data_IF_722446887890
#
_entry.id   IF_722446887890
#
_cell.length_a   1.000
_cell.length_b   1.000
_cell.length_c   1.000
_cell.angle_alpha   90.00
_cell.angle_beta   90.00
_cell.angle_gamma   90.00
#
_symmetry.space_group_name_H-M   'P 1'
#
loop_
_entity.id
_entity.type
_entity.pdbx_description
1 polymer ?
#
# COMPACT_ATOMS: atom_id res chain seq x y z
N UNK A 1 -10.51 20.25 12.03
CA UNK A 1 -10.99 19.33 10.98
C UNK A 1 -10.88 18.01 11.31
N UNK A 2 -11.83 17.36 11.18
CA UNK A 2 -11.52 15.32 11.38
C UNK A 2 -11.10 14.94 9.87
N UNK A 3 -10.77 14.06 10.24
CA UNK A 3 -10.53 13.28 9.12
C UNK A 3 -11.71 13.15 8.07
N UNK A 4 -12.69 12.66 8.71
CA UNK A 4 -14.18 12.37 7.96
C UNK A 4 -14.45 13.66 7.19
N UNK A 5 -14.08 15.12 7.50
CA UNK A 5 -14.48 16.27 6.86
C UNK A 5 -12.83 16.49 6.28
N UNK A 6 -11.63 15.86 5.89
CA UNK A 6 -10.87 16.01 5.29
C UNK A 6 -10.91 15.04 4.07
N UNK A 7 -11.66 13.52 3.98
CA UNK A 7 -11.94 12.84 3.09
C UNK A 7 -13.11 12.65 2.49
N UNK A 8 -14.22 13.47 3.10
CA UNK A 8 -14.95 13.66 2.14
C UNK A 8 -16.33 12.47 3.08
N UNK A 9 -16.18 11.44 3.63
CA UNK A 9 -16.73 10.37 4.06
C UNK A 9 -17.57 10.46 5.42
N UNK A 10 -18.25 9.59 5.32
CA UNK A 10 -18.73 9.04 7.01
C UNK A 10 -18.43 8.54 7.87
N UNK A 11 -17.12 7.82 7.79
CA UNK A 11 -16.28 7.03 8.32
C UNK A 11 -15.04 6.83 8.56
N UNK A 12 -14.82 7.18 9.51
CA UNK A 12 -12.98 7.69 9.61
C UNK A 12 -12.01 5.88 9.08
N UNK A 13 -12.54 5.13 8.10
CA UNK A 13 -12.10 3.85 7.98
C UNK A 13 -11.64 4.34 6.35
N UNK A 14 -10.55 3.55 6.38
CA UNK A 14 -9.91 3.77 4.57
C UNK A 14 -9.83 2.08 4.55
N UNK A 15 -10.58 1.81 3.48
CA UNK A 15 -10.18 0.46 3.18
C UNK A 15 -8.83 0.56 1.78
N UNK A 16 -7.56 -0.52 2.75
CA UNK A 16 -6.49 0.37 2.18
C UNK A 16 -6.06 -0.37 0.17
N UNK A 17 -5.29 0.44 -0.48
CA UNK A 17 -4.56 -0.12 -1.39
C UNK A 17 -4.34 -1.53 -1.67
N UNK A 18 -4.83 -2.56 -2.12
CA UNK A 18 -4.00 -4.06 -1.87
C UNK A 18 -3.43 -4.33 -3.50
N UNK A 19 -2.56 -3.63 -4.18
CA UNK A 19 -2.35 -3.94 -5.44
C UNK A 19 -2.28 -5.36 -5.62
N UNK A 20 -3.05 -5.91 -7.04
CA UNK A 20 -3.28 -7.59 -7.25
C UNK A 20 -4.31 -8.49 -6.82
N UNK A 21 -4.82 -7.71 -5.18
CA UNK A 21 -6.22 -8.76 -4.67
C UNK A 21 -7.79 -7.64 -4.52
N UNK A 22 -7.61 -6.85 -5.50
CA UNK A 22 -8.81 -5.79 -5.49
C UNK A 22 -8.90 -5.15 -6.93
N UNK A 23 -9.78 -4.27 -7.26
CA UNK A 23 -10.23 -3.22 -8.10
C UNK A 23 -11.41 -2.39 -7.84
N UNK A 24 -12.21 -1.77 -8.93
CA UNK A 24 -13.36 -1.18 -8.57
C UNK A 24 -14.32 -1.71 -7.37
N UNK A 25 -14.71 -2.99 -7.50
CA UNK A 25 -15.24 -3.86 -6.97
C UNK A 25 -15.74 -3.61 -5.61
N UNK A 26 -14.37 -3.61 -4.68
CA UNK A 26 -14.19 -3.37 -3.24
C UNK A 26 -13.95 -1.70 -2.96
N UNK A 27 -13.44 -1.11 -4.16
CA UNK A 27 -13.54 0.24 -3.78
C UNK A 27 -15.02 1.13 -3.91
N UNK A 28 -15.89 0.62 -4.52
CA UNK A 28 -17.14 0.95 -4.88
C UNK A 28 -18.34 0.24 -2.87
N UNK A 29 -17.77 -0.79 -2.87
CA UNK A 29 -18.56 -1.44 -1.49
C UNK A 29 -18.26 -0.50 -0.37
N UNK A 30 -16.79 0.02 -0.18
CA UNK A 30 -16.75 0.40 1.16
C UNK A 30 -16.97 2.11 0.57
N UNK A 31 -17.08 3.16 -0.64
CA UNK A 31 -17.34 3.91 -0.53
C UNK A 31 -18.58 4.19 -0.31
N UNK A 32 -19.71 3.10 -0.94
CA UNK A 32 -21.26 3.47 -0.80
C UNK A 32 -20.84 3.11 0.79
N UNK A 33 -20.30 1.98 1.58
CA UNK A 33 -20.91 2.06 2.85
C UNK A 33 -20.32 2.85 3.81
N UNK A 34 -20.11 3.94 3.16
CA UNK A 34 -19.62 5.38 4.35
C UNK A 34 -17.99 5.28 4.72
N UNK A 35 -17.20 4.45 4.22
CA UNK A 35 -15.53 4.18 4.16
C UNK A 35 -14.92 5.34 3.31
N UNK A 36 -13.84 5.33 3.05
CA UNK A 36 -13.01 5.48 1.99
C UNK A 36 -12.14 4.19 1.55
N UNK A 37 -13.19 4.02 -0.03
CA UNK A 37 -12.33 2.75 -1.16
C UNK A 37 -11.16 3.37 -1.49
N UNK A 38 -10.28 2.35 -2.02
CA UNK A 38 -9.08 3.00 -2.35
C UNK A 38 -8.42 1.72 -3.90
N UNK A 39 -8.33 2.22 -5.26
CA UNK A 39 -8.13 1.74 -5.94
C UNK A 39 -6.55 2.04 -6.09
N UNK A 40 -5.89 0.27 -5.96
CA UNK A 40 -4.08 0.16 -6.38
C UNK A 40 -3.62 0.49 -7.52
N UNK A 41 -2.99 1.27 -8.25
CA UNK A 41 -2.44 1.55 -9.71
C UNK A 41 -1.06 1.34 -9.69
N UNK A 42 -0.31 1.08 -8.81
CA UNK A 42 1.09 0.43 -8.86
C UNK A 42 1.31 -0.54 -9.90
N UNK A 43 0.04 -1.46 -10.33
CA UNK A 43 0.28 -2.51 -11.35
C UNK A 43 -0.57 -2.32 -12.37
N UNK A 44 -1.16 -1.18 -12.60
CA UNK A 44 -2.24 -0.86 -13.86
C UNK A 44 -1.10 0.38 -14.63
N UNK A 45 -1.78 -0.11 -15.99
CA UNK A 45 -1.25 0.69 -17.37
C UNK A 45 -2.67 1.95 -16.93
N UNK A 46 -1.76 3.03 -17.64
CA UNK A 46 -3.14 3.91 -17.62
C UNK A 46 -4.13 3.87 -17.81
N UNK A 47 -4.33 3.09 -19.15
CA UNK A 47 -5.62 2.86 -20.00
C UNK A 47 -6.81 1.78 -18.74
N UNK A 48 -5.95 1.29 -17.92
CA UNK A 48 -6.24 0.07 -17.40
C UNK A 48 -7.28 1.11 -15.86
N UNK A 49 -6.02 2.04 -15.33
CA UNK A 49 -6.54 3.14 -15.05
C UNK A 49 -7.90 3.73 -15.16
N UNK A 50 -7.87 4.06 -15.79
CA UNK A 50 -8.85 5.07 -16.38
C UNK A 50 -10.42 3.84 -16.51
N UNK A 51 -10.03 2.31 -16.72
CA UNK A 51 -11.49 1.85 -16.92
C UNK A 51 -12.11 1.55 -15.61
N UNK A 52 -10.64 1.46 -14.68
CA UNK A 52 -11.27 1.34 -13.29
C UNK A 52 -11.97 2.39 -12.87
N UNK A 53 -11.88 3.58 -12.97
CA UNK A 53 -12.23 4.63 -12.12
C UNK A 53 -13.68 4.84 -13.12
N UNK A 54 -13.54 4.43 -14.29
CA UNK A 54 -14.78 4.92 -15.19
C UNK A 54 -15.74 3.66 -14.17
N UNK A 55 -15.64 2.27 -14.01
CA UNK A 55 -16.20 1.56 -13.72
C UNK A 55 -16.69 1.96 -11.93
N UNK A 56 -16.03 2.60 -11.47
CA UNK A 56 -16.16 3.55 -10.02
C UNK A 56 -17.48 4.51 -10.21
N UNK A 57 -16.89 5.10 -10.97
CA UNK A 57 -18.06 6.45 -10.71
C UNK A 57 -19.19 6.11 -11.91
N UNK A 58 -19.40 5.24 -12.43
CA UNK A 58 -20.34 4.23 -12.79
C UNK A 58 -21.31 3.89 -11.44
N UNK A 59 -20.84 3.51 -10.78
CA UNK A 59 -21.60 3.26 -9.08
C UNK A 59 -21.71 3.50 -8.17
N UNK A 60 -21.12 4.96 -7.78
CA UNK A 60 -21.10 5.68 -6.81
C UNK A 60 -20.05 7.21 -7.23
N UNK A 61 -21.29 8.06 -6.61
CA UNK A 61 -20.41 9.59 -6.46
C UNK A 61 -19.40 9.90 -5.09
N UNK A 62 -19.73 8.73 -4.64
CA UNK A 62 -18.55 8.91 -3.07
C UNK A 62 -17.44 9.06 -3.34
N UNK A 63 -16.81 9.50 -2.03
CA UNK A 63 -15.00 9.76 -2.25
C UNK A 63 -14.22 8.42 -2.70
N UNK A 64 -13.24 8.76 -3.31
CA UNK A 64 -11.95 7.40 -4.01
C UNK A 64 -10.92 8.27 -3.42
N UNK A 65 -9.96 7.10 -3.10
CA UNK A 65 -8.25 7.20 -3.03
C UNK A 65 -8.08 6.34 -4.33
N UNK A 66 -7.10 6.83 -5.07
CA UNK A 66 -5.86 6.25 -6.13
C UNK A 66 -4.79 6.16 -5.50
N UNK A 67 -4.20 4.84 -5.74
CA UNK A 67 -3.13 4.85 -4.74
C UNK A 67 -2.02 4.75 -5.98
N UNK A 68 -0.72 5.15 -5.66
CA UNK A 68 0.84 4.80 -6.38
C UNK A 68 1.54 4.56 -5.34
N UNK A 69 2.37 3.93 -6.18
CA UNK A 69 3.91 3.80 -5.47
C UNK A 69 5.56 5.19 -6.32
N UNK A 70 5.70 5.48 -5.20
CA UNK A 70 7.07 6.54 -5.67
C UNK A 70 7.87 6.56 -5.19
N UNK A 71 8.55 4.86 -5.73
CA UNK A 71 9.99 4.53 -4.89
C UNK A 71 10.86 5.54 -6.43
N UNK A 72 12.55 5.60 -5.94
CA UNK A 72 13.30 5.39 -6.93
C UNK A 72 13.50 3.99 -7.66
N UNK A 73 13.25 4.17 -9.32
CA UNK A 73 13.91 3.31 -9.79
C UNK A 73 15.31 2.54 -9.40
N UNK A 74 15.07 1.53 -9.42
CA UNK A 74 16.38 0.74 -8.84
C UNK A 74 17.16 0.62 -10.87
N UNK A 75 18.46 0.71 -10.36
CA UNK A 75 19.30 0.75 -11.73
C UNK A 75 19.66 -0.62 -11.90
N UNK A 76 19.72 -1.46 -12.70
CA UNK A 76 19.55 -2.85 -13.11
C UNK A 76 21.17 -3.27 -13.32
N UNK A 77 21.22 -4.33 -12.54
CA UNK A 77 22.19 -5.03 -12.45
C UNK A 77 22.13 -6.47 -13.14
N UNK A 78 22.86 -6.98 -13.89
CA UNK A 78 22.53 -8.01 -14.64
C UNK A 78 23.41 -9.37 -13.91
N UNK A 79 24.90 -8.98 -12.68
CA UNK A 79 25.82 -9.24 -11.93
C UNK A 79 24.40 -10.02 -10.41
N UNK A 80 23.61 -8.81 -10.43
CA UNK A 80 22.50 -9.02 -8.88
C UNK A 80 21.62 -9.88 -9.60
N UNK A 81 21.27 -9.79 -10.58
CA UNK A 81 20.16 -10.64 -11.19
C UNK A 81 20.50 -12.29 -11.57
N UNK A 82 22.06 -12.36 -12.34
CA UNK A 82 22.28 -13.53 -12.21
C UNK A 82 22.28 -14.45 -11.00
N UNK A 83 23.38 -13.64 -10.10
CA UNK A 83 23.22 -14.27 -8.96
C UNK A 83 21.68 -14.58 -7.82
N UNK A 84 21.15 -13.54 -8.64
CA UNK A 84 19.65 -13.82 -7.95
C UNK A 84 18.61 -15.35 -8.51
N UNK A 85 19.20 -15.23 -10.13
CA UNK A 85 18.96 -16.70 -10.69
C UNK A 85 19.60 -17.96 -10.40
N UNK A 86 20.63 -17.37 -10.04
CA UNK A 86 21.71 -19.10 -9.43
C UNK A 86 21.34 -19.03 -8.17
N UNK A 87 20.63 -18.42 -7.51
CA UNK A 87 20.09 -18.69 -6.27
C UNK A 87 18.47 -19.68 -6.64
N UNK A 88 17.91 -19.72 -7.52
CA UNK A 88 16.86 -20.03 -7.42
C UNK A 88 16.60 -21.07 -8.83
N UNK A 89 17.93 -21.93 -9.05
CA UNK A 89 18.38 -22.70 -10.14
C UNK A 89 17.56 -23.89 -9.32
N UNK A 90 17.86 -24.42 -7.99
CA UNK A 90 16.72 -25.67 -7.12
C UNK A 90 15.74 -25.59 -7.93
N UNK A 91 14.81 -24.60 -7.66
CA UNK A 91 12.87 -24.79 -8.03
C UNK A 91 12.88 -24.70 -9.00
N UNK A 92 13.71 -23.66 -10.39
CA UNK A 92 13.58 -24.08 -11.49
C UNK A 92 13.68 -25.17 -12.17
N UNK A 93 14.86 -26.57 -11.85
CA UNK A 93 14.63 -27.47 -11.98
C UNK A 93 13.74 -28.24 -11.59
N UNK A 94 13.36 -28.17 -10.35
CA UNK A 94 12.42 -28.43 -9.07
C UNK A 94 10.62 -28.66 -10.00
N UNK A 95 10.44 -27.64 -11.25
CA UNK A 95 9.04 -27.52 -11.66
C UNK A 95 9.88 -27.48 -12.96
N UNK A 96 10.35 -28.15 -13.79
CA UNK A 96 10.73 -27.78 -15.25
C UNK A 96 10.75 -26.64 -15.91
N UNK A 97 11.26 -25.19 -15.03
CA UNK A 97 11.18 -24.04 -15.65
C UNK A 97 12.16 -23.67 -16.35
N UNK A 98 12.36 -23.34 -17.64
CA UNK A 98 13.53 -22.71 -18.21
C UNK A 98 13.73 -21.17 -17.98
N UNK A 99 14.57 -20.99 -16.95
CA UNK A 99 14.88 -19.72 -16.67
C UNK A 99 15.58 -18.75 -17.90
N UNK A 100 15.68 -19.04 -18.96
CA UNK A 100 16.38 -18.60 -20.05
C UNK A 100 14.66 -17.80 -20.92
N UNK A 101 13.59 -18.45 -20.65
CA UNK A 101 12.24 -17.94 -21.32
C UNK A 101 11.39 -17.70 -20.34
N UNK A 102 11.92 -16.87 -19.43
CA UNK A 102 11.19 -16.23 -18.46
C UNK A 102 10.97 -14.51 -18.57
N UNK A 103 9.83 -14.15 -18.85
CA UNK A 103 9.77 -12.83 -19.98
C UNK A 103 10.27 -11.68 -18.72
N UNK A 104 10.73 -10.61 -19.10
CA UNK A 104 10.93 -9.24 -18.05
C UNK A 104 9.46 -9.13 -17.44
N UNK A 105 9.16 -9.31 -16.26
CA UNK A 105 7.80 -9.30 -15.49
C UNK A 105 7.51 -7.38 -15.67
N UNK A 106 6.13 -6.99 -16.01
CA UNK A 106 5.30 -5.51 -15.78
C UNK A 106 6.21 -5.02 -14.77
N UNK A 107 7.42 -3.91 -15.12
CA UNK A 107 7.77 -3.76 -13.37
C UNK A 107 6.64 -2.81 -12.99
N UNK A 108 6.72 -2.54 -11.66
CA UNK A 108 5.89 -1.73 -11.13
C UNK A 108 6.07 -0.14 -11.17
N UNK A 109 5.92 0.71 -12.27
CA UNK A 109 6.42 1.93 -12.25
C UNK A 109 6.18 3.02 -11.55
N UNK A 110 6.97 3.46 -11.03
CA UNK A 110 6.75 4.86 -10.49
C UNK A 110 5.43 5.80 -10.39
N UNK A 111 5.03 6.97 -10.06
CA UNK A 111 4.26 7.61 -10.37
C UNK A 111 4.81 8.71 -11.38
N UNK A 112 4.15 8.78 -12.37
CA UNK A 112 4.73 9.49 -13.75
C UNK A 112 3.97 10.98 -13.80
N UNK A 113 4.60 11.89 -14.80
CA UNK A 113 3.84 12.99 -15.33
C UNK A 113 2.54 12.61 -16.00
N UNK A 114 3.00 11.34 -16.66
CA UNK A 114 1.74 11.07 -17.45
C UNK A 114 0.53 10.80 -16.50
N UNK A 115 0.52 10.22 -15.27
CA UNK A 115 -0.43 9.41 -14.16
C UNK A 115 -0.78 10.40 -13.53
N UNK A 116 0.27 11.97 -13.70
CA UNK A 116 -0.51 13.36 -13.22
C UNK A 116 -1.15 13.58 -13.67
N UNK A 117 -1.01 14.04 -15.21
CA UNK A 117 -1.92 14.20 -16.21
C UNK A 117 -3.46 13.55 -15.87
N UNK A 118 -3.75 12.55 -16.14
CA UNK A 118 -5.05 11.19 -15.76
C UNK A 118 -5.51 11.72 -14.81
N UNK A 119 -4.72 12.15 -13.59
CA UNK A 119 -5.51 12.61 -12.10
C UNK A 119 -6.02 14.00 -12.34
N UNK A 120 -5.56 14.76 -13.25
CA UNK A 120 -6.44 16.46 -13.46
C UNK A 120 -7.43 16.43 -14.41
N UNK A 121 -7.90 15.14 -14.80
CA UNK A 121 -9.23 14.36 -15.90
C UNK A 121 -10.54 14.29 -14.32
N UNK A 122 -9.60 13.76 -13.78
CA UNK A 122 -10.54 12.73 -12.90
C UNK A 122 -11.03 13.09 -11.67
N UNK A 123 -10.14 13.71 -11.11
CA UNK A 123 -9.87 14.85 -9.87
C UNK A 123 -10.68 13.82 -8.29
N UNK A 124 -9.47 12.85 -8.55
CA UNK A 124 -10.77 12.11 -7.02
C UNK A 124 -9.85 12.69 -5.86
N UNK A 125 -10.95 12.73 -4.83
CA UNK A 125 -11.05 13.27 -3.44
C UNK A 125 -9.48 13.04 -2.80
N UNK A 126 -9.01 11.98 -3.22
CA UNK A 126 -7.73 11.73 -2.70
C UNK A 126 -6.66 10.50 -2.98
N UNK A 127 -5.70 11.03 -3.06
CA UNK A 127 -3.92 10.39 -4.06
C UNK A 127 -3.53 9.98 -2.69
N UNK A 128 -3.33 9.03 -2.64
CA UNK A 128 -2.10 8.42 -1.34
C UNK A 128 -1.29 7.78 -2.56
N UNK A 129 0.47 7.96 -1.58
CA UNK A 129 1.24 7.41 -1.92
C UNK A 129 1.90 6.55 -1.12
N UNK A 130 2.64 5.30 -1.71
CA UNK A 130 3.68 4.47 -0.73
C UNK A 130 5.02 4.85 -1.41
N UNK A 131 6.15 4.80 -0.58
CA UNK A 131 7.42 5.20 -0.35
C UNK A 131 7.63 5.83 -0.77
N UNK A 132 7.07 7.22 0.13
CA UNK A 132 7.28 8.65 0.12
C UNK A 132 6.67 9.37 -0.34
N UNK A 133 6.71 11.11 -1.01
CA UNK A 133 6.33 11.70 -1.93
C UNK A 133 6.97 11.53 -3.30
N UNK A 134 6.39 11.41 -4.53
CA UNK A 134 6.63 12.31 -5.84
C UNK A 134 7.52 13.57 -5.92
N UNK A 135 7.83 14.26 -7.01
CA UNK A 135 8.88 15.24 -7.19
C UNK A 135 8.02 16.70 -6.47
N UNK A 136 8.02 17.33 -6.29
CA UNK A 136 7.36 18.63 -5.64
C UNK A 136 6.41 19.25 -6.76
N UNK A 137 7.01 19.26 -8.18
CA UNK A 137 6.25 19.97 -9.25
C UNK A 137 4.79 18.71 -9.41
N UNK A 138 5.25 17.14 -9.53
CA UNK A 138 4.14 16.12 -9.36
C UNK A 138 3.14 16.57 -8.47
N UNK A 139 3.75 16.63 -7.46
CA UNK A 139 2.49 16.29 -6.22
C UNK A 139 1.84 17.91 -6.17
N UNK A 140 2.44 19.53 -6.76
CA UNK A 140 1.98 20.29 -6.76
C UNK A 140 0.64 20.03 -7.38
N UNK A 141 0.92 19.43 -9.10
CA UNK A 141 -0.09 19.36 -9.95
C UNK A 141 -1.22 18.63 -9.31
N UNK A 142 -1.11 17.03 -8.86
CA UNK A 142 -1.85 16.69 -8.57
C UNK A 142 -2.95 17.63 -7.27
N UNK A 143 -2.27 18.01 -6.58
CA UNK A 143 -2.78 19.33 -5.47
C UNK A 143 -3.73 20.05 -6.25
N UNK A 144 -3.32 20.93 -7.64
CA UNK A 144 -4.09 21.75 -7.88
C UNK A 144 -5.39 20.95 -8.36
N UNK A 145 -5.69 20.16 -8.59
CA UNK A 145 -6.51 19.09 -8.77
C UNK A 145 -7.84 19.08 -7.93
N UNK A 146 -7.51 19.68 -6.41
CA UNK A 146 -8.25 19.66 -5.33
C UNK A 146 -7.91 18.14 -4.37
N UNK A 147 -7.24 17.34 -5.02
CA UNK A 147 -7.02 15.95 -4.07
C UNK A 147 -6.12 16.26 -2.74
N UNK A 148 -6.49 15.17 -2.03
CA UNK A 148 -5.91 15.30 -0.52
C UNK A 148 -4.96 14.42 -0.73
N UNK A 149 -3.64 14.59 -0.29
CA UNK A 149 -2.30 13.73 -0.44
C UNK A 149 -2.01 13.14 1.22
N UNK A 150 -2.19 11.67 1.11
CA UNK A 150 -2.08 10.55 2.00
C UNK A 150 -0.50 10.13 1.54
N UNK A 151 0.17 9.66 2.42
CA UNK A 151 1.57 8.88 2.51
C UNK A 151 1.94 8.19 3.76
N UNK A 152 2.12 6.75 3.34
CA UNK A 152 2.75 6.19 4.59
C UNK A 152 4.18 6.85 4.93
N UNK A 153 4.22 6.13 6.43
CA UNK A 153 5.52 6.34 7.14
C UNK A 153 5.59 5.56 7.97
N UNK A 154 6.43 4.93 8.42
CA UNK A 154 7.17 4.03 9.43
C UNK A 154 7.92 4.20 10.42
N UNK A 155 8.33 5.62 10.74
CA UNK A 155 8.85 6.16 11.38
C UNK A 155 8.47 7.69 11.78
N UNK A 156 9.01 8.09 12.86
CA UNK A 156 8.59 9.18 13.14
C UNK A 156 9.33 10.17 11.73
N UNK A 157 10.21 10.26 11.98
CA UNK A 157 10.75 10.81 11.04
C UNK A 157 11.04 11.13 9.57
N UNK A 158 10.45 9.96 9.10
CA UNK A 158 9.59 10.05 7.78
C UNK A 158 8.26 10.48 7.86
N UNK A 159 7.50 10.62 8.78
CA UNK A 159 6.02 11.34 8.95
C UNK A 159 6.40 12.66 8.94
N UNK A 160 7.62 13.63 9.90
CA UNK A 160 7.82 14.76 9.81
C UNK A 160 8.30 15.22 8.23
N UNK A 161 8.92 14.09 8.01
CA UNK A 161 9.14 14.40 5.99
C UNK A 161 8.04 14.58 5.24
N UNK A 162 7.23 13.96 5.63
CA UNK A 162 5.98 14.45 4.34
C UNK A 162 5.07 15.19 5.18
N UNK A 163 4.82 15.51 6.26
CA UNK A 163 4.55 17.16 6.98
C UNK A 163 5.11 18.39 6.36
N UNK A 164 6.48 18.04 6.07
CA UNK A 164 7.15 18.93 5.52
C UNK A 164 7.18 19.34 4.27
N UNK A 165 6.48 18.40 3.73
CA UNK A 165 6.50 18.38 2.19
C UNK A 165 5.38 18.26 1.12
N UNK A 166 3.88 18.66 2.44
CA UNK A 166 3.22 18.99 2.10
C UNK A 166 2.04 17.58 1.91
N UNK A 167 2.33 16.41 2.34
CA UNK A 167 1.22 15.48 2.63
C UNK A 167 0.08 16.26 3.72
N UNK A 168 -0.99 15.80 3.59
CA UNK A 168 -2.34 16.42 4.06
C UNK A 168 -2.89 15.50 5.48
N UNK A 169 -2.43 14.12 5.18
CA UNK A 169 -2.42 13.17 6.10
C UNK A 169 -1.38 11.95 5.88
N UNK A 170 -0.97 11.23 7.38
CA UNK A 170 0.00 10.42 7.11
C UNK A 170 -0.13 9.18 7.73
N UNK A 171 -0.60 8.34 6.93
CA UNK A 171 -0.75 6.58 7.36
C UNK A 171 0.06 6.08 8.03
N UNK A 172 0.32 6.02 9.22
CA UNK A 172 1.39 5.05 10.62
C UNK A 172 1.39 3.99 10.31
N UNK A 173 2.30 3.04 9.34
CA UNK A 173 2.30 1.96 9.44
C UNK A 173 2.67 0.90 10.20
N UNK A 174 2.52 0.63 11.12
CA UNK A 174 3.34 -0.42 11.77
C UNK A 174 3.81 -1.27 11.34
N UNK A 175 4.19 -2.34 11.75
CA UNK A 175 4.90 -3.49 11.52
C UNK A 175 4.41 -4.67 11.53
N UNK A 176 2.88 -4.45 11.87
CA UNK A 176 2.02 -5.57 11.99
C UNK A 176 1.20 -5.46 10.51
N UNK A 177 1.08 -4.41 9.56
CA UNK A 177 1.15 -4.12 7.99
C UNK A 177 1.17 -5.10 7.62
N UNK A 178 -0.05 -6.57 6.51
CA UNK A 178 0.29 -7.21 5.65
C UNK A 178 1.23 -5.86 4.31
N UNK A 179 1.82 -7.19 3.66
CA UNK A 179 2.45 -6.18 2.28
C UNK A 179 3.32 -5.21 2.51
N UNK A 180 3.98 -4.54 1.59
CA UNK A 180 4.86 -3.65 1.46
C UNK A 180 5.40 -2.83 2.36
N UNK A 181 6.53 -2.84 3.24
CA UNK A 181 6.86 -1.55 4.12
C UNK A 181 7.08 -0.31 3.44
N UNK A 182 6.78 0.94 3.90
CA UNK A 182 6.21 1.90 3.06
C UNK A 182 7.30 2.57 3.68
N UNK A 183 8.79 2.26 3.79
CA UNK A 183 9.88 2.94 3.76
C UNK A 183 10.44 3.59 2.98
N UNK A 184 11.03 4.56 3.22
CA UNK A 184 11.98 5.77 2.32
C UNK A 184 12.96 6.55 2.29
N UNK A 185 13.21 6.72 4.06
CA UNK A 185 14.28 7.63 4.48
C UNK A 185 15.37 7.06 4.66
N UNK A 186 15.17 5.51 5.53
CA UNK A 186 15.96 4.00 5.74
C UNK A 186 15.72 2.90 5.21
N UNK A 187 17.11 2.18 4.59
CA UNK A 187 16.71 0.54 4.41
C UNK A 187 16.88 -0.08 5.71
N UNK A 188 17.21 0.69 7.14
CA UNK A 188 17.08 -0.09 8.36
C UNK A 188 16.11 -0.72 9.07
N UNK A 189 15.96 -1.38 8.47
CA UNK A 189 14.48 -2.13 9.41
C UNK A 189 14.25 -1.99 10.94
N UNK A 190 15.52 -2.16 11.79
CA UNK A 190 14.97 -2.04 13.01
C UNK A 190 14.49 -0.75 13.83
N UNK A 191 14.58 -0.23 13.02
CA UNK A 191 14.20 1.85 13.48
C UNK A 191 12.91 1.65 13.35
N UNK A 192 12.45 0.72 12.76
CA UNK A 192 10.85 0.69 12.45
C UNK A 192 10.23 -0.31 14.07
N UNK A 193 9.23 0.44 14.39
CA UNK A 193 8.72 0.07 15.52
C UNK A 193 6.69 -0.64 15.53
N UNK A 194 5.99 -1.30 16.17
CA UNK A 194 4.73 -1.95 16.07
C UNK A 194 3.98 -0.54 16.20
N UNK A 195 2.75 -0.69 15.69
CA UNK A 195 1.42 0.29 15.60
C UNK A 195 0.95 0.85 16.79
N UNK A 196 1.10 0.00 17.73
CA UNK A 196 0.63 0.53 19.66
C UNK A 196 1.52 1.82 19.80
N UNK A 197 3.16 1.60 19.46
CA UNK A 197 3.90 2.35 19.74
C UNK A 197 4.16 3.45 18.72
N UNK A 198 3.93 3.44 17.30
CA UNK A 198 4.09 4.43 16.49
C UNK A 198 3.28 5.43 16.41
N UNK A 199 1.76 5.06 16.39
CA UNK A 199 0.49 5.83 16.16
C UNK A 199 1.03 6.72 17.23
N UNK A 200 1.54 6.79 19.05
CA UNK A 200 1.32 8.51 19.64
C UNK A 200 2.28 8.84 18.95
N UNK A 201 3.35 8.06 19.11
CA UNK A 201 4.24 8.83 18.48
C UNK A 201 4.47 9.88 17.14
N UNK A 202 3.89 9.82 16.38
CA UNK A 202 3.60 10.24 14.94
C UNK A 202 2.90 11.13 15.43
N UNK A 203 1.76 11.01 16.41
CA UNK A 203 0.79 12.07 16.63
C UNK A 203 1.03 12.71 17.43
N UNK A 204 2.29 13.00 18.25
CA UNK A 204 2.88 13.80 19.21
C UNK A 204 3.85 14.72 18.87
N UNK A 205 4.01 14.28 17.39
CA UNK A 205 5.69 15.14 16.65
C UNK A 205 4.44 15.91 15.33
N UNK A 206 3.92 15.53 14.84
CA UNK A 206 3.27 15.94 13.35
C UNK A 206 1.89 16.73 14.00
N UNK A 207 1.66 18.08 12.98
CA UNK A 207 -0.02 18.47 13.37
C UNK A 207 -1.19 17.73 12.28
N UNK A 208 -0.82 17.28 11.14
CA UNK A 208 -1.65 16.80 10.56
C UNK A 208 -2.21 15.66 10.89
N UNK A 209 -3.49 15.01 10.33
CA UNK A 209 -4.72 13.86 10.79
C UNK A 209 -3.50 12.21 10.77
N UNK A 210 -3.23 11.86 11.48
CA UNK A 210 -2.50 10.57 12.05
C UNK A 210 -3.56 9.41 10.87
N UNK A 211 -3.43 8.32 10.32
CA UNK A 211 -4.47 7.19 10.21
C UNK A 211 -3.53 5.85 10.23
N UNK A 212 -4.14 5.20 11.64
CA UNK A 212 -3.35 3.92 11.86
C UNK A 212 -3.67 2.97 11.09
N UNK A 213 -2.22 2.28 10.31
CA UNK A 213 -2.24 0.96 9.48
C UNK A 213 -1.95 0.13 10.65
N UNK A 214 -2.07 -1.32 10.21
CA UNK A 214 -1.18 -2.52 10.73
C UNK A 214 -1.91 -3.09 12.14
N UNK A 215 -2.52 -4.61 11.88
CA UNK A 215 -2.84 -5.38 12.96
C UNK A 215 -4.19 -4.60 13.64
N UNK A 216 -5.28 -4.12 12.93
CA UNK A 216 -6.45 -3.20 12.61
C UNK A 216 -7.44 -4.27 11.85
N UNK A 217 -8.16 -5.31 12.62
CA UNK A 217 -9.06 -6.64 12.09
C UNK A 217 -10.17 -6.44 12.33
N UNK A 218 -10.64 -5.57 13.73
CA UNK A 218 -12.09 -5.62 13.57
C UNK A 218 -12.53 -4.26 14.78
N UNK A 219 -13.40 -3.83 15.13
CA UNK A 219 -14.21 -2.99 15.95
C UNK A 219 -13.36 -2.81 17.05
N UNK A 220 -12.65 -3.21 18.07
CA UNK A 220 -11.50 -3.18 19.02
C UNK A 220 -10.12 -2.67 18.92
N UNK A 221 -9.63 -3.26 17.37
CA UNK A 221 -8.42 -2.35 17.00
C UNK A 221 -9.38 -1.44 16.13
N UNK A 222 -9.70 -1.00 15.95
CA UNK A 222 -10.52 0.58 15.59
C UNK A 222 -10.45 1.23 16.89
N UNK A 223 -11.40 0.72 17.70
CA UNK A 223 -11.51 1.67 19.43
C UNK A 223 -9.81 1.89 20.03
N UNK A 224 -9.11 0.96 19.96
CA UNK A 224 -7.68 0.94 20.02
C UNK A 224 -6.75 2.08 19.47
N UNK A 225 -7.06 2.52 18.13
CA UNK A 225 -6.20 2.99 17.00
C UNK A 225 -6.33 4.18 17.59
N UNK A 226 -8.18 4.72 17.69
CA UNK A 226 -8.76 6.14 17.64
C UNK A 226 -8.43 6.33 19.49
N UNK A 227 -8.12 5.39 20.23
CA UNK A 227 -7.64 5.78 21.56
C UNK A 227 -6.36 6.48 21.76
N UNK A 228 -5.57 5.99 20.75
CA UNK A 228 -3.78 6.52 20.67
C UNK A 228 -3.62 7.38 19.93
N UNK A 229 -4.60 8.19 19.62
CA UNK A 229 -4.62 9.85 18.90
C UNK A 229 -4.84 9.41 17.33
N UNK A 230 -5.03 8.74 16.77
CA UNK A 230 -5.45 7.90 15.19
C UNK A 230 -6.72 8.93 15.21
N UNK A 231 -6.72 9.77 13.64
CA UNK A 231 -7.99 10.61 13.69
C UNK A 231 -8.83 9.38 13.08
N UNK A 232 -8.27 8.25 12.33
CA UNK A 232 -8.67 7.21 11.38
C UNK A 232 -7.88 5.68 11.21
N UNK A 233 -8.14 4.48 10.18
CA UNK A 233 -7.72 3.80 10.44
C UNK A 233 -7.70 2.79 9.02
N UNK A 234 -6.92 2.94 8.22
CA UNK A 234 -6.71 2.19 7.21
C UNK A 234 -6.11 0.39 7.17
N UNK A 235 -7.39 -0.43 6.84
CA UNK A 235 -7.53 -1.44 6.98
C UNK A 235 -7.60 -2.17 5.81
N UNK A 236 -6.20 -3.51 5.37
CA UNK A 236 -6.02 -4.21 4.95
C UNK A 236 -6.30 -5.54 4.83
N UNK A 237 -5.54 -6.37 5.29
CA UNK A 237 -5.91 -7.79 5.35
C UNK A 237 -7.45 -8.29 5.56
N UNK A 238 -8.06 -7.44 6.58
CA UNK A 238 -9.51 -7.72 6.98
C UNK A 238 -10.23 -8.10 5.84
N UNK A 239 -10.21 -7.09 4.83
CA UNK A 239 -11.04 -7.07 3.55
C UNK A 239 -10.49 -8.44 2.52
N UNK A 240 -9.15 -9.15 2.93
CA UNK A 240 -9.17 -10.29 1.62
C UNK A 240 -9.80 -10.90 1.64
N UNK A 241 -10.45 -11.31 2.22
CA UNK A 241 -11.71 -12.38 2.14
C UNK A 241 -13.16 -11.80 1.75
N UNK A 242 -13.32 -10.70 1.13
CA UNK A 242 -15.08 -9.76 1.27
C UNK A 242 -14.76 -10.54 -0.12
N UNK A 243 -16.32 -10.83 -0.77
CA UNK A 243 -16.65 -11.09 -1.95
C UNK A 243 -16.35 -10.44 -2.95
N UNK A 244 -16.19 -9.14 -3.19
CA UNK A 244 -15.88 -8.01 -3.81
C UNK A 244 -14.07 -8.01 -4.42
N UNK A 245 -13.15 -8.73 -3.23
CA UNK A 245 -11.80 -8.56 -3.43
C UNK A 245 -11.43 -10.10 -4.59
N UNK A 246 -10.31 -9.53 -5.10
CA UNK A 246 -9.94 -10.51 -6.74
C UNK A 246 -8.79 -11.59 -6.06
N UNK A 247 -8.41 -11.63 -4.51
CA UNK A 247 -7.78 -12.38 -3.85
C UNK A 247 -7.77 -13.94 -4.39
N UNK A 248 -6.89 -14.58 -4.80
CA UNK A 248 -7.22 -15.69 -5.67
C UNK A 248 -7.50 -16.84 -4.74
N UNK A 249 -7.97 -18.21 -5.08
CA UNK A 249 -8.53 -19.34 -4.47
C UNK A 249 -7.48 -19.85 -3.31
N UNK A 250 -5.93 -19.94 -4.05
CA UNK A 250 -4.70 -20.34 -3.05
C UNK A 250 -4.71 -19.43 -1.83
N UNK A 251 -4.71 -17.80 -2.29
CA UNK A 251 -4.46 -16.87 -1.43
C UNK A 251 -5.36 -17.29 -0.11
N UNK A 252 -7.04 -17.12 -0.43
CA UNK A 252 -7.86 -17.56 0.25
C UNK A 252 -7.44 -18.36 1.33
N UNK A 253 -7.04 -19.76 0.23
CA UNK A 253 -6.54 -20.62 1.69
C UNK A 253 -5.95 -20.73 2.35
N UNK A 254 -4.60 -19.89 2.44
CA UNK A 254 -3.50 -20.07 3.04
C UNK A 254 -3.90 -18.94 4.22
N UNK A 255 -4.79 -17.71 3.55
CA UNK A 255 -5.23 -16.78 4.66
C UNK A 255 -6.47 -17.76 5.57
N UNK A 256 -6.75 -19.08 5.33
CA UNK A 256 -7.94 -19.37 5.88
C UNK A 256 -7.40 -20.54 6.82
N UNK A 257 -6.21 -20.73 7.41
CA UNK A 257 -5.16 -22.01 7.48
C UNK A 257 -4.40 -21.17 8.52
N UNK A 258 -4.13 -22.66 9.39
CA UNK A 258 -2.97 -22.15 10.34
C UNK A 258 -2.04 -21.84 10.15
N UNK A 259 -1.61 -21.48 8.67
CA UNK A 259 -0.17 -20.90 8.35
C UNK A 259 -0.44 -19.79 8.73
N UNK A 260 -1.47 -18.82 8.12
CA UNK A 260 -1.67 -17.53 8.26
C UNK A 260 -1.59 -16.85 9.70
N UNK A 261 -1.36 -17.79 11.03
CA UNK A 261 -1.10 -17.53 11.97
C UNK A 261 0.86 -17.11 12.10
N UNK A 262 1.74 -17.34 10.84
CA UNK A 262 3.25 -16.98 10.81
C UNK A 262 3.29 -16.16 9.43
N UNK A 263 3.83 -14.84 9.64
CA UNK A 263 4.00 -14.13 9.03
C UNK A 263 5.42 -13.92 8.68
N UNK A 264 6.14 -13.61 8.31
CA UNK A 264 7.69 -12.87 7.97
C UNK A 264 7.49 -11.67 7.37
N UNK A 265 8.56 -10.74 7.45
CA UNK A 265 9.39 -9.98 5.79
C UNK A 265 9.57 -10.52 4.92
N UNK A 266 9.50 -9.88 4.34
CA UNK A 266 10.49 -10.90 3.22
C UNK A 266 11.13 -9.49 1.89
N UNK A 267 12.32 -9.95 1.24
CA UNK A 267 12.47 -9.21 0.02
C UNK A 267 12.27 -10.13 -1.07
N UNK A 268 11.78 -11.30 -1.10
CA UNK A 268 12.30 -12.23 -2.02
C UNK A 268 11.72 -12.29 -3.14
N UNK A 269 10.39 -11.78 -3.19
CA UNK A 269 9.19 -11.60 -4.13
C UNK A 269 9.77 -10.30 -5.20
N UNK A 270 10.12 -8.97 -4.49
CA UNK A 270 9.74 -8.02 -5.17
C UNK A 270 10.99 -7.12 -5.13
N UNK A 271 11.70 -7.45 -4.34
CA UNK A 271 13.21 -6.69 -4.00
C UNK A 271 13.12 -5.61 -2.67
N UNK A 272 12.15 -5.97 -1.99
CA UNK A 272 11.55 -4.54 -1.18
C UNK A 272 10.97 -5.85 0.28
N UNK A 273 11.50 -5.05 1.48
CA UNK A 273 10.70 -5.73 2.46
C UNK A 273 8.88 -5.48 2.41
N UNK A 274 8.42 -6.92 2.66
CA UNK A 274 7.00 -6.78 2.25
C UNK A 274 6.76 -7.99 3.23
N UNK A 275 5.15 -7.88 3.97
CA UNK A 275 4.79 -9.08 5.21
C UNK A 275 3.62 -9.95 4.36
N UNK A 276 4.58 -10.67 4.38
CA UNK A 276 3.72 -12.06 3.68
C UNK A 276 3.51 -13.66 4.70
N UNK A 277 2.48 -14.41 4.21
CA UNK A 277 2.15 -15.84 5.23
C UNK A 277 3.54 -16.04 4.69
N UNK A 278 4.38 -16.68 5.89
CA UNK A 278 5.61 -17.59 5.75
C UNK A 278 5.31 -19.18 5.06
N UNK A 279 6.30 -18.85 3.33
CA UNK A 279 6.14 -19.86 2.62
C UNK A 279 7.00 -21.06 2.34
N UNK A 280 7.21 -21.92 1.38
CA UNK A 280 8.62 -22.66 1.21
C UNK A 280 9.77 -21.55 0.93
N UNK A 281 9.64 -21.08 0.15
CA UNK A 281 10.46 -20.15 -0.52
C UNK A 281 11.37 -19.38 0.54
N UNK A 282 10.38 -18.48 1.80
CA UNK A 282 11.36 -17.84 3.05
C UNK A 282 11.84 -18.83 4.03
N UNK A 283 11.00 -19.74 3.96
CA UNK A 283 11.73 -20.79 4.73
C UNK A 283 13.23 -21.25 4.57
N UNK A 284 13.50 -21.97 2.97
CA UNK A 284 14.57 -22.17 2.20
C UNK A 284 15.58 -21.19 1.91
N UNK A 285 15.56 -20.40 1.25
CA UNK A 285 16.14 -18.83 1.44
C UNK A 285 16.33 -18.17 2.81
N UNK A 286 16.20 -18.37 3.74
CA UNK A 286 15.85 -16.93 4.55
C UNK A 286 15.05 -15.95 4.27
N UNK A 287 14.25 -14.82 4.79
CA UNK A 287 13.14 -14.24 4.52
C UNK A 287 13.94 -12.84 4.26
N UNK A 288 14.79 -12.60 4.61
CA UNK A 288 15.10 -11.17 3.56
C UNK A 288 16.90 -11.44 3.36
N UNK A 289 17.08 -11.59 2.59
CA UNK A 289 18.52 -11.65 1.90
C UNK A 289 19.32 -10.29 0.73
#
# INVERSE_FOLDING_TARGET
MTLQQLLGTELPIIQAPMAGVQGSALAVAVSNAGGLGSLPCAMLSLDAIRSEIAAITAQTAKPLNVNFFCHTSPEFSAEREAMWRAALSHYYRAFGIDSDTIPVGPGRAPFSAEAAELLTEFKPAVVSFHFGLPSAELLARVKTGGSKILSSATTVDEAQWLEAHGADAIIAQGLEAGGHRGNFLSDDLTIQVGTLALVPQIVQKVRIPVIAAGGIADSKGVAAAMTLGAAGVQVGTAYLLCAEATTSAVHRAALKSEAARHTALTNLFTGRPARGIVNRIMRELGPVR
#
